data_IF_020198151266
#
_entry.id   IF_020198151266
#
_cell.length_a   1.000
_cell.length_b   1.000
_cell.length_c   1.000
_cell.angle_alpha   90.00
_cell.angle_beta   90.00
_cell.angle_gamma   90.00
#
_symmetry.space_group_name_H-M   'P 1'
#
loop_
_entity.id
_entity.type
_entity.pdbx_description
1 polymer ?
#
# COMPACT_ATOMS: atom_id res chain seq x y z
N UNK A 1 25.22 -42.48 -56.89
CA UNK A 1 25.78 -42.07 -55.42
C UNK A 1 25.05 -41.05 -55.28
N UNK A 2 23.61 -41.29 -54.61
CA UNK A 2 23.06 -39.79 -54.50
C UNK A 2 23.04 -39.50 -53.35
N UNK A 3 23.59 -38.59 -52.54
CA UNK A 3 23.62 -38.31 -51.20
C UNK A 3 22.93 -37.49 -50.77
N UNK A 4 22.02 -37.83 -49.61
CA UNK A 4 20.89 -36.90 -49.60
C UNK A 4 21.05 -36.46 -47.90
N UNK A 5 21.23 -35.14 -47.38
CA UNK A 5 21.92 -34.49 -47.02
C UNK A 5 20.85 -34.17 -45.80
N UNK A 6 19.82 -34.77 -44.63
CA UNK A 6 18.52 -34.58 -43.52
C UNK A 6 19.40 -33.31 -42.84
N UNK A 7 18.62 -32.28 -43.16
CA UNK A 7 18.50 -31.16 -42.21
C UNK A 7 17.89 -31.97 -40.85
N UNK A 8 18.40 -31.45 -39.63
CA UNK A 8 17.60 -31.77 -38.50
C UNK A 8 17.34 -30.06 -38.18
N UNK A 9 15.58 -30.58 -38.26
CA UNK A 9 14.97 -29.41 -37.65
C UNK A 9 14.60 -29.73 -36.63
N UNK A 10 15.28 -28.56 -35.14
CA UNK A 10 15.50 -28.64 -33.54
C UNK A 10 13.91 -27.69 -33.61
N UNK A 11 13.03 -28.61 -33.50
CA UNK A 11 11.74 -27.99 -32.94
C UNK A 11 11.92 -27.59 -31.48
N UNK A 12 12.16 -26.20 -31.27
CA UNK A 12 12.30 -25.58 -29.20
C UNK A 12 10.61 -25.97 -29.45
N UNK A 13 10.71 -27.15 -28.62
CA UNK A 13 9.57 -26.96 -27.67
C UNK A 13 9.32 -25.32 -26.71
N UNK A 14 8.26 -25.03 -26.28
CA UNK A 14 8.70 -24.20 -24.93
C UNK A 14 8.64 -25.02 -23.51
N UNK A 15 9.36 -24.96 -22.60
CA UNK A 15 9.50 -25.44 -21.75
C UNK A 15 8.06 -24.95 -20.78
N UNK A 16 7.41 -25.79 -20.00
CA UNK A 16 6.30 -25.60 -19.42
C UNK A 16 6.34 -24.65 -18.98
N UNK A 17 7.36 -24.22 -18.13
CA UNK A 17 7.55 -22.79 -17.52
C UNK A 17 7.18 -21.97 -18.33
N UNK A 18 7.75 -21.40 -19.71
CA UNK A 18 6.98 -20.41 -20.82
C UNK A 18 5.58 -20.50 -20.98
N UNK A 19 4.65 -22.10 -20.75
CA UNK A 19 3.51 -21.96 -21.20
C UNK A 19 2.41 -21.04 -20.34
N UNK A 20 3.54 -21.83 -18.83
CA UNK A 20 2.43 -21.31 -17.71
C UNK A 20 2.90 -19.45 -17.62
N UNK A 21 3.68 -19.01 -17.89
CA UNK A 21 3.68 -17.75 -17.99
C UNK A 21 3.13 -16.87 -19.15
N UNK A 22 2.96 -17.56 -20.21
CA UNK A 22 2.26 -17.34 -21.29
C UNK A 22 0.28 -17.09 -20.97
N UNK A 23 0.07 -18.01 -20.16
CA UNK A 23 -0.97 -18.01 -19.70
C UNK A 23 -1.97 -17.00 -18.49
N UNK A 24 -0.75 -16.82 -17.79
CA UNK A 24 -1.16 -16.02 -16.86
C UNK A 24 -1.06 -14.54 -17.19
N UNK A 25 -0.54 -14.41 -18.21
CA UNK A 25 -0.51 -12.61 -19.07
C UNK A 25 -1.51 -12.72 -19.71
N UNK A 26 -2.54 -13.98 -20.03
CA UNK A 26 -3.78 -13.95 -20.55
C UNK A 26 -5.31 -13.20 -19.83
N UNK A 27 -5.05 -13.85 -18.56
CA UNK A 27 -5.86 -13.85 -17.29
C UNK A 27 -6.25 -12.10 -17.51
N UNK A 28 -7.62 -11.80 -16.90
CA UNK A 28 -8.35 -10.62 -16.68
C UNK A 28 -6.90 -9.94 -14.98
N UNK A 29 -6.66 -9.03 -15.11
CA UNK A 29 -5.84 -8.39 -14.06
C UNK A 29 -6.22 -8.83 -12.50
N UNK A 30 -7.16 -8.98 -12.17
CA UNK A 30 -8.14 -9.67 -11.10
C UNK A 30 -7.42 -11.21 -10.92
N UNK A 31 -8.10 -11.65 -12.05
CA UNK A 31 -7.31 -13.25 -11.71
C UNK A 31 -5.58 -13.18 -11.44
N UNK A 32 -5.20 -12.20 -11.96
CA UNK A 32 -3.73 -12.66 -12.10
C UNK A 32 -2.94 -12.61 -10.58
N UNK A 33 -2.19 -14.06 -10.49
CA UNK A 33 -1.37 -13.91 -9.11
C UNK A 33 -0.04 -13.05 -9.34
N UNK A 34 -0.23 -12.19 -8.55
CA UNK A 34 1.46 -11.56 -8.74
C UNK A 34 2.53 -12.07 -7.68
N UNK A 35 3.64 -11.92 -8.16
CA UNK A 35 4.50 -12.39 -6.54
C UNK A 35 5.67 -11.64 -7.01
N UNK A 36 6.61 -11.09 -6.04
CA UNK A 36 8.14 -11.15 -6.25
C UNK A 36 8.79 -10.78 -4.77
N UNK A 37 9.52 -11.94 -4.42
CA UNK A 37 10.34 -11.94 -3.34
C UNK A 37 11.83 -11.22 -3.57
N UNK A 38 12.02 -10.60 -4.79
CA UNK A 38 13.11 -9.17 -4.95
C UNK A 38 14.54 -10.05 -4.85
N UNK A 39 14.28 -11.49 -5.71
CA UNK A 39 15.80 -12.30 -5.49
C UNK A 39 16.72 -11.68 -6.55
N UNK A 40 16.66 -11.23 -7.63
CA UNK A 40 17.60 -10.82 -8.44
C UNK A 40 17.94 -9.73 -8.46
N UNK A 41 18.33 -8.81 -9.44
CA UNK A 41 18.67 -7.59 -9.96
C UNK A 41 17.60 -6.63 -10.40
N UNK A 42 16.66 -7.37 -10.42
CA UNK A 42 15.75 -6.34 -11.32
C UNK A 42 14.16 -6.92 -10.31
N UNK A 43 12.78 -6.20 -10.90
CA UNK A 43 11.78 -6.98 -10.32
C UNK A 43 11.31 -8.26 -11.32
N UNK A 44 10.69 -9.03 -10.67
CA UNK A 44 10.42 -10.10 -11.56
C UNK A 44 9.05 -9.98 -12.37
N UNK A 45 9.11 -10.41 -13.30
CA UNK A 45 8.43 -10.45 -14.40
C UNK A 45 6.91 -10.57 -13.77
N UNK A 46 6.73 -11.66 -13.49
CA UNK A 46 6.00 -11.64 -12.71
C UNK A 46 5.05 -11.13 -11.12
N UNK A 47 6.14 -10.34 -11.13
CA UNK A 47 5.71 -9.61 -9.41
C UNK A 47 5.14 -8.32 -10.31
N UNK A 48 4.96 -7.92 -11.44
CA UNK A 48 4.35 -7.07 -12.08
C UNK A 48 4.57 -5.69 -11.32
N UNK A 49 5.75 -5.42 -10.90
CA UNK A 49 6.50 -4.16 -10.01
C UNK A 49 7.13 -3.16 -11.08
N UNK A 50 7.61 -1.96 -11.07
CA UNK A 50 8.55 -1.21 -11.53
C UNK A 50 8.38 -0.09 -10.23
N UNK A 51 9.94 0.64 -10.81
CA UNK A 51 10.07 1.69 -10.63
C UNK A 51 9.95 2.65 -11.02
N UNK A 52 9.26 3.72 -10.76
CA UNK A 52 8.65 5.34 -11.62
C UNK A 52 9.58 6.24 -11.38
N UNK A 53 10.36 6.81 -12.84
CA UNK A 53 11.09 8.03 -13.13
C UNK A 53 10.23 8.98 -13.18
N UNK A 54 10.21 10.15 -11.92
CA UNK A 54 10.18 11.52 -12.00
C UNK A 54 10.87 12.33 -10.95
N UNK A 55 10.33 13.27 -10.63
CA UNK A 55 11.36 14.31 -9.93
C UNK A 55 11.11 13.91 -8.62
N UNK A 56 9.89 13.55 -7.63
CA UNK A 56 10.03 13.34 -6.59
C UNK A 56 10.30 11.78 -6.31
N UNK A 57 10.34 11.11 -6.90
CA UNK A 57 11.10 9.42 -7.49
C UNK A 57 12.77 9.83 -7.27
N UNK A 58 13.32 10.92 -7.72
CA UNK A 58 14.80 11.55 -7.98
C UNK A 58 15.34 11.70 -6.38
N UNK A 59 14.76 12.00 -5.44
CA UNK A 59 15.05 11.82 -3.97
C UNK A 59 15.72 10.47 -4.14
N UNK A 60 14.57 9.27 -4.91
CA UNK A 60 15.10 7.85 -3.62
C UNK A 60 15.70 6.83 -4.52
N UNK A 61 16.34 5.87 -4.14
CA UNK A 61 17.20 4.55 -4.31
C UNK A 61 16.46 3.67 -4.41
N UNK A 62 16.92 2.46 -5.53
CA UNK A 62 16.33 1.15 -5.70
C UNK A 62 17.47 0.49 -5.45
N UNK A 63 17.84 -0.78 -4.96
CA UNK A 63 18.39 -1.18 -4.50
C UNK A 63 18.20 -3.07 -4.18
N UNK A 64 18.07 -3.92 -4.98
CA UNK A 64 18.52 -5.26 -4.86
C UNK A 64 19.71 -5.67 -4.06
N UNK A 65 19.29 -6.30 -2.62
CA UNK A 65 20.37 -6.80 -2.25
C UNK A 65 20.38 -7.98 -1.30
N UNK A 66 21.42 -8.42 -1.16
CA UNK A 66 21.30 -9.89 -0.42
C UNK A 66 21.60 -9.65 1.37
N UNK A 67 22.06 -9.17 1.78
CA UNK A 67 22.72 -8.82 3.18
C UNK A 67 21.09 -8.46 4.17
N UNK A 68 19.59 -7.87 4.07
CA UNK A 68 18.80 -7.52 4.74
C UNK A 68 17.40 -8.05 3.92
N UNK A 69 17.11 -9.40 4.00
CA UNK A 69 16.00 -10.25 3.65
C UNK A 69 15.30 -10.80 4.72
N UNK A 70 14.05 -11.24 4.25
CA UNK A 70 13.11 -11.92 5.30
C UNK A 70 13.21 -13.47 4.80
N UNK A 71 12.90 -13.66 3.64
CA UNK A 71 12.99 -15.12 3.04
C UNK A 71 14.43 -15.25 1.53
N UNK A 72 14.37 -16.06 1.30
CA UNK A 72 15.12 -16.20 0.09
C UNK A 72 16.52 -15.85 -0.10
N UNK A 73 17.06 -15.15 -1.21
CA UNK A 73 18.57 -14.81 -1.61
C UNK A 73 18.56 -13.44 -1.41
N UNK A 74 17.66 -12.54 -1.67
CA UNK A 74 17.78 -11.40 -1.90
C UNK A 74 16.31 -10.33 -1.40
N UNK A 75 16.24 -9.13 -1.35
CA UNK A 75 15.15 -8.01 -0.48
C UNK A 75 15.51 -6.75 -1.21
N UNK A 76 14.53 -6.12 -1.18
CA UNK A 76 14.84 -4.77 -1.38
C UNK A 76 14.59 -3.74 -0.60
N UNK A 77 16.04 -2.63 -1.32
CA UNK A 77 15.73 -1.33 0.19
C UNK A 77 15.73 -0.41 -0.87
N UNK A 78 15.02 0.32 -0.05
CA UNK A 78 14.21 2.06 -0.94
C UNK A 78 14.70 2.63 -0.10
N UNK A 79 15.34 3.95 -0.27
CA UNK A 79 15.69 4.57 0.87
C UNK A 79 15.43 6.26 0.13
N UNK A 80 15.05 7.40 0.58
CA UNK A 80 14.71 8.65 0.50
C UNK A 80 15.92 9.59 1.16
N UNK A 81 16.39 10.61 -0.01
CA UNK A 81 17.70 11.59 0.41
C UNK A 81 16.91 12.81 0.54
N UNK A 82 17.36 13.71 1.03
CA UNK A 82 16.69 15.14 1.09
C UNK A 82 16.83 15.86 -0.52
N UNK A 83 16.21 16.07 -0.94
CA UNK A 83 15.93 16.47 -2.62
C UNK A 83 15.20 18.16 -2.81
N UNK A 84 14.14 18.19 -2.29
CA UNK A 84 12.90 19.05 -1.79
C UNK A 84 13.91 20.41 -1.99
N UNK A 85 13.67 21.40 -2.61
CA UNK A 85 14.57 22.89 -2.61
C UNK A 85 14.28 23.39 -1.76
N UNK A 86 13.22 23.19 -0.87
CA UNK A 86 12.36 23.80 0.56
C UNK A 86 11.41 23.09 0.96
N UNK A 87 11.70 22.99 2.36
CA UNK A 87 11.52 22.55 3.41
C UNK A 87 9.33 22.34 3.82
N UNK A 88 8.85 23.72 2.77
CA UNK A 88 7.51 24.35 2.96
C UNK A 88 6.37 24.46 1.71
N UNK A 89 7.32 24.01 0.80
CA UNK A 89 6.99 24.25 -0.62
C UNK A 89 5.21 23.14 -1.11
N UNK A 90 5.58 21.95 -0.28
CA UNK A 90 4.42 20.76 -0.49
C UNK A 90 4.97 20.07 -1.67
N UNK A 91 6.52 20.21 -1.76
CA UNK A 91 6.89 19.29 -1.80
C UNK A 91 7.29 17.61 -1.15
N UNK A 92 7.71 16.80 -2.37
CA UNK A 92 7.47 14.92 -1.62
C UNK A 92 9.02 14.41 -1.93
N UNK A 93 9.30 13.70 -1.06
CA UNK A 93 10.45 12.79 -1.32
C UNK A 93 10.05 11.25 -1.30
N UNK A 94 10.43 10.65 -2.79
CA UNK A 94 9.64 9.25 -2.22
C UNK A 94 10.70 8.23 -3.21
N UNK A 95 10.20 7.19 -2.92
CA UNK A 95 11.38 6.23 -3.28
C UNK A 95 10.11 4.55 -3.40
N UNK A 96 9.09 5.19 -3.82
CA UNK A 96 7.88 4.17 -4.25
C UNK A 96 8.11 3.27 -5.33
N UNK A 97 7.50 2.03 -4.97
CA UNK A 97 7.33 0.61 -5.98
C UNK A 97 5.88 0.97 -6.73
N UNK A 98 5.88 0.83 -7.93
CA UNK A 98 4.67 0.56 -8.80
C UNK A 98 3.81 -0.19 -9.08
N UNK A 99 2.79 -0.82 -8.80
CA UNK A 99 1.77 -1.87 -9.98
C UNK A 99 2.06 -1.41 -11.57
N UNK A 100 2.35 -2.08 -12.08
CA UNK A 100 2.36 -1.45 -13.71
C UNK A 100 0.86 -1.01 -14.21
N UNK A 101 0.75 -0.27 -15.02
CA UNK A 101 -0.62 -0.15 -15.17
C UNK A 101 -1.57 -1.09 -16.19
N UNK A 102 -0.81 -1.78 -17.08
CA UNK A 102 -1.76 -2.80 -17.53
C UNK A 102 -2.04 -3.87 -16.74
N UNK A 103 -1.58 -4.13 -15.23
CA UNK A 103 -1.94 -4.88 -14.04
C UNK A 103 -3.04 -4.39 -13.21
N UNK A 104 -3.64 -3.29 -13.39
CA UNK A 104 -4.31 -2.44 -12.24
C UNK A 104 -5.25 -3.46 -12.12
N UNK A 105 -6.48 -3.59 -11.29
CA UNK A 105 -7.50 -4.05 -10.82
C UNK A 105 -8.61 -2.88 -10.52
N UNK A 106 -10.06 -3.76 -11.52
CA UNK A 106 -10.96 -2.53 -10.74
C UNK A 106 -11.64 -2.02 -9.84
N UNK A 107 -11.53 -0.58 -9.94
CA UNK A 107 -11.68 -0.23 -8.63
C UNK A 107 -12.58 -0.67 -7.33
N UNK A 108 -14.00 -1.16 -7.89
CA UNK A 108 -14.69 -1.94 -7.12
C UNK A 108 -14.91 -3.52 -6.83
N UNK A 109 -13.53 -3.59 -7.28
CA UNK A 109 -13.36 -5.59 -7.18
C UNK A 109 -12.55 -5.59 -6.03
N UNK A 110 -12.58 -6.60 -4.98
CA UNK A 110 -11.67 -6.97 -4.06
C UNK A 110 -10.38 -8.11 -4.34
N UNK A 111 -9.29 -7.67 -3.79
CA UNK A 111 -7.69 -7.76 -3.95
C UNK A 111 -7.51 -8.49 -2.95
N UNK A 112 -6.55 -9.11 -2.74
CA UNK A 112 -5.24 -9.02 -1.48
C UNK A 112 -4.43 -8.61 -2.41
N UNK A 113 -3.31 -7.93 -1.02
CA UNK A 113 -2.12 -7.92 -1.40
C UNK A 113 -1.48 -8.01 0.34
N UNK A 114 -0.13 -8.61 -0.35
CA UNK A 114 0.63 -9.19 0.84
C UNK A 114 2.57 -8.68 0.26
N UNK A 115 2.53 -8.06 1.71
CA UNK A 115 4.12 -7.96 1.49
C UNK A 115 4.95 -7.73 2.82
N UNK A 116 6.50 -8.13 2.65
CA UNK A 116 7.00 -7.61 4.09
C UNK A 116 8.03 -6.30 4.33
N UNK A 117 7.65 -5.65 5.28
CA UNK A 117 8.94 -4.56 5.53
C UNK A 117 9.51 -4.64 6.70
N UNK A 118 10.71 -3.88 6.61
CA UNK A 118 11.46 -3.74 7.91
C UNK A 118 12.17 -2.27 7.75
N UNK A 119 12.08 -1.78 8.87
CA UNK A 119 12.97 -0.30 9.28
C UNK A 119 14.18 -0.26 9.44
N UNK A 120 14.88 0.39 8.50
CA UNK A 120 16.48 0.69 8.93
C UNK A 120 16.28 1.57 10.16
N UNK A 121 16.99 1.48 10.70
CA UNK A 121 17.63 2.54 12.20
C UNK A 121 18.84 4.08 11.42
N UNK A 122 18.01 4.60 11.78
CA UNK A 122 17.40 5.52 12.92
C UNK A 122 15.55 5.28 12.39
N UNK A 123 15.02 4.63 13.21
CA UNK A 123 13.24 5.17 12.51
C UNK A 123 13.37 6.62 12.80
N UNK A 124 12.43 7.08 12.02
CA UNK A 124 12.15 8.67 11.52
C UNK A 124 11.20 8.69 12.88
N UNK A 125 12.01 9.81 13.95
CA UNK A 125 10.43 10.41 15.05
C UNK A 125 9.97 11.58 15.48
N UNK A 126 10.27 12.46 14.04
CA UNK A 126 9.52 12.94 13.51
C UNK A 126 8.07 13.81 13.86
N UNK A 127 7.17 14.80 13.87
CA UNK A 127 6.00 14.89 13.84
C UNK A 127 6.25 15.51 12.01
N UNK A 128 5.79 14.66 11.44
CA UNK A 128 6.09 14.62 10.07
C UNK A 128 5.34 13.38 9.08
N UNK A 129 4.85 13.84 7.82
CA UNK A 129 4.21 13.29 6.89
C UNK A 129 4.99 11.50 6.59
N UNK A 130 4.88 10.65 6.54
CA UNK A 130 5.77 8.72 6.34
C UNK A 130 4.66 8.45 6.24
N UNK A 131 4.78 7.96 4.73
CA UNK A 131 3.99 6.45 4.10
C UNK A 131 5.06 5.82 3.98
N UNK A 132 4.48 4.39 3.94
CA UNK A 132 5.38 3.08 3.70
C UNK A 132 4.50 1.90 2.55
N UNK A 133 3.30 2.58 2.59
CA UNK A 133 2.46 1.55 1.82
C UNK A 133 1.08 2.39 0.91
N UNK A 134 0.71 2.68 -0.19
CA UNK A 134 -0.92 3.28 -0.24
C UNK A 134 -1.73 2.68 -0.95
N UNK A 135 -2.74 2.56 -1.38
CA UNK A 135 -3.60 2.07 -2.43
C UNK A 135 -4.67 3.34 -2.70
N UNK A 136 -4.80 3.22 -4.31
CA UNK A 136 -4.97 4.63 -4.90
C UNK A 136 -6.21 3.89 -5.95
N UNK A 137 -7.12 4.86 -6.19
CA UNK A 137 -7.91 5.26 -7.55
C UNK A 137 -7.15 5.94 -8.79
N UNK A 138 -6.84 6.02 -9.86
CA UNK A 138 -6.61 5.90 -10.74
C UNK A 138 -7.38 7.58 -10.80
N UNK A 139 -6.63 8.38 -11.19
CA UNK A 139 -6.61 9.44 -11.66
C UNK A 139 -6.48 10.01 -13.08
N UNK A 140 -7.51 10.42 -13.94
CA UNK A 140 -7.34 10.88 -14.96
C UNK A 140 -6.55 12.13 -15.31
N UNK A 141 -5.59 12.05 -16.56
CA UNK A 141 -4.99 13.54 -16.89
C UNK A 141 -6.11 14.81 -16.90
N UNK A 142 -5.61 15.94 -15.93
CA UNK A 142 -6.50 17.08 -15.97
C UNK A 142 -7.80 16.84 -14.70
N UNK A 143 -7.75 15.44 -13.89
CA UNK A 143 -8.58 15.88 -12.67
C UNK A 143 -8.31 17.18 -12.02
N UNK A 144 -9.45 17.74 -11.56
CA UNK A 144 -9.27 18.88 -10.51
C UNK A 144 -9.86 18.34 -9.04
N UNK A 145 -8.71 17.81 -8.26
CA UNK A 145 -8.77 17.66 -6.31
C UNK A 145 -7.74 16.62 -5.65
N UNK A 146 -7.79 17.38 -4.41
CA UNK A 146 -7.00 15.88 -3.61
C UNK A 146 -7.51 14.81 -3.85
N UNK A 147 -7.07 13.95 -4.31
CA UNK A 147 -7.38 12.50 -4.17
C UNK A 147 -6.26 11.70 -3.46
N UNK A 148 -6.22 11.57 -1.81
CA UNK A 148 -5.64 10.88 -1.13
C UNK A 148 -5.73 9.59 -1.65
N UNK A 149 -4.97 8.75 -1.25
CA UNK A 149 -4.99 7.31 -0.78
C UNK A 149 -6.53 7.07 0.01
N UNK A 150 -7.28 5.94 -0.51
CA UNK A 150 -8.60 5.42 0.14
C UNK A 150 -7.95 4.11 1.02
N UNK A 151 -6.62 3.94 1.22
CA UNK A 151 -6.06 3.34 2.47
C UNK A 151 -4.41 3.29 2.17
N UNK A 152 -3.81 3.56 3.27
CA UNK A 152 -2.67 4.05 3.22
C UNK A 152 -2.15 3.37 4.90
N UNK A 153 -0.73 2.54 5.02
CA UNK A 153 -0.22 2.56 6.31
C UNK A 153 1.08 3.85 6.12
N UNK A 154 0.65 4.54 7.36
CA UNK A 154 1.61 6.06 7.56
C UNK A 154 1.98 5.46 9.03
N UNK A 155 3.06 6.51 9.20
CA UNK A 155 4.10 6.62 10.55
C UNK A 155 4.32 8.39 10.73
N UNK A 156 4.43 8.44 12.16
CA UNK A 156 4.30 9.97 12.62
C UNK A 156 4.88 9.17 14.30
N UNK A 157 6.04 10.25 14.12
CA UNK A 157 6.75 10.05 15.43
C UNK A 157 7.25 8.39 16.10
N UNK A 158 7.56 8.01 15.14
CA UNK A 158 8.08 6.91 14.89
C UNK A 158 7.32 5.36 15.72
N UNK A 159 5.85 5.90 15.01
CA UNK A 159 4.73 4.75 15.36
C UNK A 159 3.94 4.65 14.14
N UNK A 160 3.70 3.38 14.01
CA UNK A 160 2.48 3.05 12.44
C UNK A 160 0.71 3.18 13.17
N UNK A 161 0.50 3.94 11.84
CA UNK A 161 -1.26 3.67 11.96
C UNK A 161 -1.40 3.61 10.60
N UNK A 162 -2.99 3.18 10.15
CA UNK A 162 -3.44 2.93 9.55
C UNK A 162 -4.70 4.16 9.19
N UNK A 163 -5.18 4.38 7.77
CA UNK A 163 -5.59 5.47 7.65
C UNK A 163 -6.67 4.88 6.28
N UNK A 164 -8.68 5.29 6.55
CA UNK A 164 -8.91 4.72 5.34
C UNK A 164 -9.44 6.57 4.81
N UNK A 165 -9.77 6.61 3.80
CA UNK A 165 -10.03 8.61 2.98
C UNK A 165 -11.53 7.45 2.08
N UNK A 166 -12.39 8.69 2.50
CA UNK A 166 -13.90 8.91 1.46
C UNK A 166 -13.81 10.24 1.43
N UNK A 167 -14.53 10.29 0.49
CA UNK A 167 -15.39 11.49 -0.13
C UNK A 167 -15.94 12.24 0.83
N UNK A 168 -15.92 13.81 0.90
CA UNK A 168 -16.57 14.75 2.33
C UNK A 168 -17.59 14.04 3.09
N UNK A 169 -17.61 13.54 4.01
CA UNK A 169 -19.50 13.09 4.52
C UNK A 169 -18.88 13.64 6.14
N UNK A 170 -20.49 14.55 6.08
CA UNK A 170 -20.52 15.27 7.36
C UNK A 170 -20.16 14.69 8.48
N UNK A 171 -18.97 15.09 9.31
CA UNK A 171 -18.83 14.55 10.86
C UNK A 171 -20.08 14.39 11.40
N UNK A 172 -19.95 13.75 12.51
CA UNK A 172 -21.19 13.21 13.44
C UNK A 172 -20.60 14.48 14.37
N UNK A 173 -19.52 14.82 14.55
CA UNK A 173 -18.94 16.29 15.88
C UNK A 173 -17.79 16.32 15.03
N UNK A 174 -17.24 18.00 14.97
CA UNK A 174 -15.80 18.21 15.39
C UNK A 174 -15.20 19.37 16.32
N UNK A 175 -14.49 18.75 17.36
CA UNK A 175 -13.73 18.99 18.04
C UNK A 175 -12.92 20.08 17.82
N UNK A 176 -12.20 21.17 18.94
CA UNK A 176 -11.52 22.06 18.47
C UNK A 176 -9.65 21.63 17.65
N UNK A 177 -9.32 22.02 16.77
CA UNK A 177 -7.81 22.24 15.83
C UNK A 177 -6.92 21.47 17.01
N UNK A 178 -5.97 20.91 17.04
CA UNK A 178 -5.15 19.98 17.30
C UNK A 178 -5.38 19.20 18.86
N UNK A 179 -7.00 18.97 18.51
CA UNK A 179 -7.34 18.35 20.04
C UNK A 179 -7.94 16.64 19.60
N UNK A 180 -7.61 15.79 20.06
CA UNK A 180 -8.24 14.71 19.70
C UNK A 180 -9.40 14.21 19.69
N UNK A 181 -10.15 13.90 18.72
CA UNK A 181 -11.87 13.51 19.16
C UNK A 181 -12.23 12.54 20.28
N UNK A 182 -13.56 13.18 20.89
CA UNK A 182 -14.24 12.12 21.88
C UNK A 182 -15.28 11.53 21.23
N UNK A 183 -15.00 10.31 20.55
CA UNK A 183 -15.72 9.62 19.80
C UNK A 183 -16.85 8.43 20.87
N UNK A 184 -18.64 8.80 20.64
CA UNK A 184 -19.12 7.43 20.97
C UNK A 184 -19.07 6.53 20.49
N UNK A 185 -19.95 5.18 21.19
CA UNK A 185 -20.23 4.03 20.52
C UNK A 185 -20.51 4.04 19.30
N UNK A 186 -19.34 3.43 18.38
CA UNK A 186 -19.27 3.05 16.76
C UNK A 186 -19.30 3.98 16.14
N UNK A 187 -18.41 5.45 16.91
CA UNK A 187 -18.19 6.59 16.07
C UNK A 187 -16.60 6.08 15.77
N UNK A 188 -15.77 7.42 14.56
CA UNK A 188 -14.71 6.37 14.55
C UNK A 188 -13.75 8.00 14.43
N UNK A 189 -12.31 7.92 15.02
CA UNK A 189 -11.36 9.44 14.90
C UNK A 189 -11.31 9.57 13.58
N UNK A 190 -11.27 11.03 13.23
CA UNK A 190 -11.43 11.55 11.54
C UNK A 190 -10.98 12.52 11.68
N UNK A 191 -10.24 13.43 10.73
CA UNK A 191 -10.50 14.18 10.19
C UNK A 191 -10.89 15.20 9.01
N UNK A 192 -11.59 15.67 9.25
CA UNK A 192 -12.81 16.45 7.94
C UNK A 192 -11.99 17.31 7.29
N UNK A 193 -11.77 16.89 6.16
CA UNK A 193 -11.02 18.18 5.59
C UNK A 193 -12.57 18.63 3.75
N UNK A 194 -12.88 19.36 4.42
CA UNK A 194 -14.09 20.10 3.49
C UNK A 194 -13.61 20.83 2.27
N UNK A 195 -12.64 21.47 2.37
CA UNK A 195 -12.12 22.37 1.03
C UNK A 195 -10.89 21.17 0.28
N UNK A 196 -11.22 19.72 0.42
CA UNK A 196 -11.03 19.43 -0.35
C UNK A 196 -11.69 17.71 -0.85
N UNK A 197 -13.34 18.17 -0.35
CA UNK A 197 -13.78 17.28 -0.42
C UNK A 197 -13.38 15.77 0.32
N UNK A 198 -12.93 15.50 1.30
CA UNK A 198 -12.33 14.07 2.27
C UNK A 198 -12.75 14.01 3.51
N UNK A 199 -13.07 13.27 4.14
CA UNK A 199 -12.64 12.25 5.29
C UNK A 199 -11.50 11.86 5.74
N UNK A 200 -10.46 11.52 6.36
CA UNK A 200 -9.58 10.71 6.54
C UNK A 200 -9.75 10.42 7.67
N UNK A 201 -9.61 8.80 8.02
CA UNK A 201 -10.50 8.20 9.51
C UNK A 201 -8.90 7.85 10.24
N UNK A 202 -8.98 7.60 11.03
CA UNK A 202 -8.10 6.52 11.80
C UNK A 202 -8.38 5.54 12.02
N UNK A 203 -8.44 4.23 11.84
CA UNK A 203 -8.43 2.64 11.64
C UNK A 203 -7.80 1.69 12.47
N UNK A 204 -6.36 2.14 12.49
CA UNK A 204 -5.77 0.90 13.39
C UNK A 204 -4.44 2.01 14.04
N UNK A 205 -3.68 2.18 15.25
CA UNK A 205 -2.68 2.12 15.56
C UNK A 205 -1.53 1.68 16.22
N UNK A 206 -0.55 1.48 16.35
CA UNK A 206 0.23 0.64 17.31
C UNK A 206 0.02 0.92 18.83
N UNK A 207 1.34 -0.51 19.91
CA UNK A 207 0.58 -0.43 21.10
C UNK A 207 1.18 1.05 21.75
N UNK A 208 1.72 2.01 20.56
CA UNK A 208 2.66 3.06 21.57
C UNK A 208 1.99 4.48 20.79
N UNK A 209 0.84 4.32 20.43
CA UNK A 209 0.17 5.84 20.04
C UNK A 209 -0.91 5.58 21.20
N UNK A 210 -0.60 7.04 21.33
CA UNK A 210 -1.43 7.78 22.49
C UNK A 210 -2.65 8.40 22.20
N UNK A 211 -3.22 9.30 23.13
CA UNK A 211 -4.07 10.02 22.91
C UNK A 211 -3.99 11.22 22.01
N UNK A 212 -2.72 11.93 22.34
CA UNK A 212 -1.80 13.10 21.98
C UNK A 212 -1.78 12.60 20.43
N UNK A 213 -1.42 12.03 20.14
CA UNK A 213 -0.80 11.31 18.67
C UNK A 213 -2.21 11.30 17.68
N UNK A 214 -3.22 11.49 18.30
CA UNK A 214 -4.47 11.55 17.10
C UNK A 214 -4.92 13.44 16.82
N UNK A 215 -4.56 14.25 17.45
CA UNK A 215 -4.60 15.52 17.33
C UNK A 215 -4.80 16.07 15.95
N UNK A 216 -4.75 15.41 14.40
CA UNK A 216 -5.09 16.30 13.33
C UNK A 216 -6.74 15.12 13.50
N UNK A 217 -7.23 14.26 13.93
CA UNK A 217 -8.20 13.50 14.10
C UNK A 217 -9.44 14.08 15.05
N UNK A 218 -9.70 15.56 14.86
CA UNK A 218 -10.52 15.75 15.72
C UNK A 218 -12.15 15.95 15.41
N UNK A 219 -12.73 15.14 14.55
CA UNK A 219 -13.84 14.80 14.29
C UNK A 219 -14.09 13.51 14.77
N UNK A 220 -15.68 13.45 15.00
CA UNK A 220 -16.41 11.59 14.97
C UNK A 220 -16.79 11.62 13.34
N UNK A 221 -16.96 10.33 13.03
CA UNK A 221 -17.67 9.41 11.44
C UNK A 221 -18.36 8.48 12.04
N UNK A 222 -19.72 8.15 11.44
CA UNK A 222 -20.02 6.94 11.29
C UNK A 222 -20.20 6.34 9.96
N UNK A 223 -19.22 7.19 8.71
CA UNK A 223 -18.71 6.56 7.45
C UNK A 223 -18.49 5.14 7.39
N UNK A 224 -17.83 4.81 8.22
CA UNK A 224 -17.56 3.27 8.38
C UNK A 224 -17.54 2.85 9.83
N UNK A 225 -17.51 2.10 9.62
CA UNK A 225 -17.31 0.78 10.80
C UNK A 225 -16.27 0.46 11.13
N UNK A 226 -15.78 0.21 12.49
CA UNK A 226 -14.03 -0.59 12.49
C UNK A 226 -14.29 -1.74 13.31
N UNK A 227 -14.28 -2.32 12.85
CA UNK A 227 -13.77 -3.94 13.96
C UNK A 227 -13.01 -4.25 14.78
N UNK A 228 -12.33 -4.24 15.65
CA UNK A 228 -11.03 -4.31 16.29
C UNK A 228 -11.27 -6.05 16.42
N UNK A 229 -9.88 -6.26 15.95
CA UNK A 229 -9.97 -7.82 16.46
C UNK A 229 -8.84 -8.41 17.89
N UNK A 230 -8.83 -7.57 18.20
CA UNK A 230 -7.51 -7.48 19.86
C UNK A 230 -6.35 -7.36 19.59
N UNK A 231 -5.75 -6.76 18.19
CA UNK A 231 -4.23 -6.95 17.85
C UNK A 231 -3.57 -5.74 17.45
N UNK A 232 -2.57 -5.17 18.25
CA UNK A 232 -2.56 -3.71 17.24
C UNK A 232 -1.50 -4.03 16.52
N UNK A 233 -1.17 -2.68 15.25
CA UNK A 233 0.03 -2.80 14.57
C UNK A 233 1.28 -3.10 14.91
N UNK A 234 2.28 -3.63 14.23
CA UNK A 234 3.27 -3.86 15.32
C UNK A 234 4.59 -2.64 14.97
N UNK A 235 4.86 -2.62 16.22
CA UNK A 235 6.10 -1.43 16.18
C UNK A 235 7.04 -1.31 14.96
N UNK A 236 7.32 -0.23 14.60
CA UNK A 236 8.40 -0.61 13.31
C UNK A 236 9.79 -0.82 13.62
N UNK A 237 10.21 -1.13 15.13
CA UNK A 237 11.84 -1.14 15.60
C UNK A 237 10.98 -2.90 15.76
N UNK A 238 9.96 -3.38 15.42
CA UNK A 238 9.84 -4.87 15.77
C UNK A 238 10.80 -6.32 15.13
N UNK A 239 11.07 -5.56 13.48
CA UNK A 239 11.83 -6.21 13.05
C UNK A 239 11.31 -6.67 11.32
N UNK A 240 11.21 -7.59 11.25
CA UNK A 240 10.14 -7.50 9.93
C UNK A 240 8.69 -7.90 9.98
N UNK A 241 7.89 -7.10 8.88
CA UNK A 241 6.19 -7.01 9.70
C UNK A 241 5.67 -7.40 7.98
N UNK A 242 5.20 -8.37 8.28
CA UNK A 242 4.31 -9.14 7.32
C UNK A 242 2.94 -9.09 7.08
N UNK A 243 2.73 -7.91 6.09
CA UNK A 243 1.44 -7.30 5.85
C UNK A 243 0.71 -8.26 5.21
N UNK A 244 -1.02 -8.50 4.99
CA UNK A 244 -1.97 -9.45 4.37
C UNK A 244 -2.72 -8.36 4.40
N UNK A 245 -4.10 -7.98 3.12
CA UNK A 245 -4.64 -6.67 3.49
C UNK A 245 -5.71 -6.55 1.85
N UNK A 246 -6.92 -7.19 2.56
CA UNK A 246 -7.89 -7.07 1.48
C UNK A 246 -8.07 -5.60 1.17
N UNK A 247 -8.50 -5.36 -0.16
CA UNK A 247 -8.82 -4.18 -0.13
C UNK A 247 -10.45 -4.31 -1.33
N UNK A 248 -11.35 -3.51 -0.89
CA UNK A 248 -12.69 -3.10 -1.48
C UNK A 248 -13.18 -1.97 -1.64
N UNK A 249 -12.69 -0.91 -2.45
CA UNK A 249 -13.21 0.29 -2.42
C UNK A 249 -15.15 0.03 -2.70
N UNK A 250 -15.54 1.09 -2.36
CA UNK A 250 -17.01 1.44 -2.11
C UNK A 250 -17.51 2.69 -1.47
N UNK A 251 -17.37 3.58 -2.60
CA UNK A 251 -17.40 5.09 -1.62
C UNK A 251 -18.79 4.83 -1.42
N UNK A 252 -20.11 4.91 -1.99
CA UNK A 252 -20.98 4.41 -1.36
C UNK A 252 -21.62 3.55 -0.61
N UNK A 253 -20.47 3.11 0.47
CA UNK A 253 -21.09 2.80 1.19
C UNK A 253 -20.78 1.05 1.79
N UNK A 254 -20.48 0.73 0.63
CA UNK A 254 -20.18 -0.83 0.23
C UNK A 254 -18.75 -1.26 0.36
N UNK A 255 -18.05 -0.51 0.80
CA UNK A 255 -16.19 -0.88 0.64
C UNK A 255 -16.12 -1.45 2.20
N UNK A 256 -15.34 -2.61 1.93
CA UNK A 256 -14.81 -3.67 2.75
C UNK A 256 -13.47 -3.88 2.43
N UNK A 257 -12.22 -3.20 4.11
CA UNK A 257 -10.76 -3.64 4.08
C UNK A 257 -10.66 -4.90 5.40
N UNK A 258 -9.64 -5.50 5.42
CA UNK A 258 -9.32 -6.87 5.90
C UNK A 258 -7.84 -6.27 6.04
N UNK A 259 -7.17 -6.11 7.20
CA UNK A 259 -5.75 -5.82 7.68
C UNK A 259 -5.34 -6.83 8.46
N UNK A 260 -4.54 -7.40 8.04
CA UNK A 260 -3.79 -8.34 8.82
C UNK A 260 -1.60 -8.27 8.85
N UNK A 261 -1.67 -8.46 10.34
CA UNK A 261 0.02 -7.91 10.40
C UNK A 261 0.36 -9.37 11.11
N UNK A 262 1.49 -10.05 10.49
CA UNK A 262 2.31 -11.04 10.85
C UNK A 262 1.36 -12.65 11.47
N UNK A 263 0.49 -12.72 10.33
CA UNK A 263 -0.56 -13.91 10.19
C UNK A 263 -1.84 -13.75 11.10
N UNK A 264 -1.87 -11.83 12.06
CA UNK A 264 -2.88 -11.91 12.92
C UNK A 264 -3.84 -10.68 12.49
N UNK A 265 -5.12 -11.31 12.74
CA UNK A 265 -6.12 -9.81 12.17
C UNK A 265 -6.27 -8.78 12.88
N UNK A 266 -5.74 -7.58 12.44
CA UNK A 266 -5.66 -6.15 12.82
C UNK A 266 -6.96 -5.74 12.88
N UNK A 267 -8.04 -5.25 11.85
CA UNK A 267 -9.05 -5.20 12.05
C UNK A 267 -9.71 -5.48 10.62
N UNK A 268 -11.24 -5.13 10.70
CA UNK A 268 -12.02 -4.89 9.73
C UNK A 268 -12.66 -3.57 9.97
N UNK A 269 -12.49 -2.74 8.32
CA UNK A 269 -13.16 -1.75 7.75
C UNK A 269 -14.89 -1.78 6.92
N UNK A 270 -15.81 -1.75 7.65
CA UNK A 270 -16.80 -1.41 6.04
C UNK A 270 -17.17 0.33 6.35
N UNK A 271 -18.11 0.23 5.18
CA UNK A 271 -18.83 1.46 4.72
C UNK A 271 -17.96 2.59 3.76
N UNK A 272 -18.02 3.60 3.52
CA UNK A 272 -17.58 4.75 2.76
C UNK A 272 -16.22 4.53 2.61
N UNK A 273 -15.88 3.70 1.32
CA UNK A 273 -14.49 3.87 1.14
C UNK A 273 -13.70 4.63 -0.05
N UNK A 274 -13.07 4.93 0.14
CA UNK A 274 -12.80 5.61 -1.47
C UNK A 274 -13.45 6.43 -1.84
N UNK A 275 -13.27 7.41 -3.66
CA UNK A 275 -13.61 8.42 -3.67
C UNK A 275 -14.03 7.73 -5.21
N UNK A 276 -15.19 9.13 -5.29
CA UNK A 276 -15.88 8.80 -6.91
C UNK A 276 -16.45 10.26 -7.38
N UNK A 277 -15.13 11.19 -7.37
CA UNK A 277 -15.12 12.45 -8.02
C UNK A 277 -15.36 12.18 -9.66
N UNK A 278 -15.26 13.17 -10.33
CA UNK A 278 -14.82 12.87 -11.44
C UNK A 278 -13.74 13.11 -11.92
N UNK A 279 -13.27 13.16 -13.36
CA UNK A 279 -11.40 12.29 -13.87
C UNK A 279 -11.03 11.22 -12.60
N UNK A 280 -11.55 10.43 -11.87
CA UNK A 280 -11.05 9.31 -11.55
C UNK A 280 -11.36 8.04 -12.78
N UNK A 281 -10.31 7.52 -12.96
CA UNK A 281 -10.32 6.66 -13.92
C UNK A 281 -11.10 4.88 -13.09
N UNK A 282 -11.08 4.05 -13.85
CA UNK A 282 -11.78 2.85 -13.42
C UNK A 282 -11.18 1.70 -12.24
N UNK A 283 -10.06 1.92 -12.53
CA UNK A 283 -8.64 0.86 -11.45
C UNK A 283 -8.78 1.82 -10.13
N UNK A 284 -8.47 0.66 -9.08
CA UNK A 284 -7.59 0.96 -8.25
C UNK A 284 -6.25 0.11 -8.49
N UNK A 285 -4.96 0.74 -7.62
CA UNK A 285 -3.38 0.73 -8.01
C UNK A 285 -2.87 0.66 -6.85
N UNK A 286 -2.17 0.13 -6.43
CA UNK A 286 -1.36 -0.14 -4.79
C UNK A 286 0.58 0.55 -5.33
N UNK A 287 0.88 0.87 -4.35
CA UNK A 287 2.05 1.36 -4.29
C UNK A 287 3.16 1.29 -2.82
N UNK A 288 4.24 0.74 -2.70
CA UNK A 288 4.88 0.66 -1.47
C UNK A 288 6.43 1.16 -1.53
N UNK A 289 6.80 1.98 -0.52
CA UNK A 289 7.98 2.25 -0.34
C UNK A 289 8.02 3.78 0.49
N UNK A 290 9.34 4.58 0.93
CA UNK A 290 9.01 5.47 1.74
C UNK A 290 8.77 6.81 0.72
N UNK A 291 7.62 7.60 1.09
CA UNK A 291 6.94 8.21 0.75
C UNK A 291 7.03 9.83 1.97
N UNK A 292 7.47 10.77 1.94
CA UNK A 292 7.25 11.84 2.93
C UNK A 292 7.67 12.83 2.15
N UNK A 293 7.26 14.27 3.16
CA UNK A 293 7.00 15.61 2.89
C UNK A 293 8.60 15.69 3.10
N UNK A 294 9.25 16.82 2.54
CA UNK A 294 10.08 17.44 2.35
C UNK A 294 11.00 17.38 3.96
N UNK A 295 12.40 16.56 4.67
CA UNK A 295 13.19 16.25 5.26
C UNK A 295 14.32 16.33 5.08
N UNK A 296 15.38 16.41 6.13
CA UNK A 296 16.80 16.61 6.35
C UNK A 296 17.00 15.66 6.42
N UNK A 297 16.87 14.33 6.67
CA UNK A 297 17.42 13.37 7.31
C UNK A 297 17.09 11.85 5.74
N UNK A 298 18.34 10.82 5.95
CA UNK A 298 17.18 10.35 4.84
C UNK A 298 16.38 9.06 6.01
N UNK A 299 15.80 8.45 4.69
CA UNK A 299 14.83 7.12 5.36
C UNK A 299 14.92 6.33 4.60
N UNK A 300 15.24 5.18 5.14
CA UNK A 300 15.33 3.25 4.37
C UNK A 300 14.22 2.77 4.89
N UNK A 301 13.53 1.84 4.26
CA UNK A 301 12.95 0.86 4.32
C UNK A 301 13.29 -0.61 3.74
N UNK A 302 13.13 -2.12 4.02
CA UNK A 302 13.08 -3.09 2.98
C UNK A 302 12.29 -3.53 3.30
N UNK A 303 11.99 -3.95 1.65
CA UNK A 303 10.78 -4.62 1.82
C UNK A 303 11.04 -6.19 0.87
N UNK A 304 10.14 -7.36 1.06
CA UNK A 304 10.49 -8.52 0.63
C UNK A 304 8.99 -9.22 0.30
N UNK A 305 8.85 -10.24 -0.21
CA UNK A 305 7.59 -11.14 -0.31
C UNK A 305 6.54 -10.41 -0.93
N UNK A 306 6.54 -9.13 -1.85
CA UNK A 306 5.51 -9.26 -2.27
C UNK A 306 4.53 -9.96 -3.09
N UNK A 307 3.32 -9.57 -3.04
CA UNK A 307 1.83 -11.22 -3.26
C UNK A 307 0.65 -10.21 -3.83
N UNK A 308 0.09 -10.45 -4.86
CA UNK A 308 -1.11 -9.67 -4.77
C UNK A 308 -2.11 -10.99 -5.72
N UNK A 309 -3.44 -11.02 -5.18
CA UNK A 309 -4.59 -12.13 -5.61
C UNK A 309 -5.43 -11.81 -4.96
N UNK A 310 -6.57 -12.65 -5.57
CA UNK A 310 -8.10 -12.61 -5.59
C UNK A 310 -8.46 -13.33 -4.44
N UNK A 311 -7.20 -14.57 -4.21
CA UNK A 311 -7.48 -15.16 -3.30
C UNK A 311 -7.14 -15.40 -2.04
N UNK A 312 -7.09 -15.17 -0.85
CA UNK A 312 -7.08 -15.15 0.03
C UNK A 312 -5.74 -16.16 0.67
N UNK A 313 -5.88 -17.12 0.47
CA UNK A 313 -4.85 -18.04 0.77
C UNK A 313 -3.44 -18.03 -0.43
N UNK A 314 -3.61 -17.34 -1.21
CA UNK A 314 -2.10 -16.81 -2.04
C UNK A 314 -1.57 -16.02 -1.79
N UNK A 315 -1.84 -15.08 -0.68
CA UNK A 315 -1.29 -13.59 0.30
C UNK A 315 -0.93 -13.86 1.69
N UNK A 316 -1.82 -14.87 2.57
CA UNK A 316 -2.26 -15.11 3.92
C UNK A 316 -1.15 -15.89 4.24
N UNK A 317 -0.17 -16.59 4.52
CA UNK A 317 0.66 -17.27 4.61
C UNK A 317 0.56 -18.32 6.12
N UNK A 318 0.18 -17.24 6.90
CA UNK A 318 0.66 -17.41 8.26
C UNK A 318 -0.78 -17.49 9.30
N UNK A 319 -1.74 -17.50 8.64
CA UNK A 319 -3.67 -17.13 8.96
C UNK A 319 -4.61 -17.57 8.39
N UNK A 320 -6.17 -17.19 9.09
CA UNK A 320 -6.76 -18.02 8.35
C UNK A 320 -7.86 -17.23 7.93
N UNK A 321 -8.22 -17.43 6.65
CA UNK A 321 -8.66 -16.57 5.80
C UNK A 321 -10.21 -16.23 6.34
N UNK A 322 -10.58 -14.81 6.89
CA UNK A 322 -11.63 -14.19 7.25
C UNK A 322 -13.20 -14.73 6.02
N UNK A 323 -13.09 -15.33 4.85
CA UNK A 323 -13.87 -15.51 3.65
C UNK A 323 -12.78 -16.13 2.78
N UNK A 324 -13.85 -16.85 1.89
CA UNK A 324 -13.26 -17.84 1.12
C UNK A 324 -12.97 -17.72 -0.27
#
# INVERSE_FOLDING_TARGET
>A
MLRVAFLAATLLLPTIANAQALQQQQQPPLEQKLVDGFEGKDFAPEGGLYYRENFEQSAGTVEFQTAVKRTGNGGLKLSVMPHCPTLNDGCSERAEIWEKTALRVPYDQGVWYGFAVKFEDPIPSGDHRYLIAQWKREIDPGADGDFSPFLALRMDLGKLFATVETNYQLPISTGPEGKPARCGPGEVPAWARPDVNQVRILVATDPNWTTEDSSFFNSCTKAVTVTDHGNPLPEPGSGWIDFAIFTKPGPDGTGHIELFANGKPIITVKGHIGHADKGLGENQYFKFGPYRAADTTDWTLYYDDFRRSSRCADVLTDGVCPFP
#
